data_IF_855342246690
#
_entry.id   IF_855342246690
#
_cell.length_a   1.000
_cell.length_b   1.000
_cell.length_c   1.000
_cell.angle_alpha   90.00
_cell.angle_beta   90.00
_cell.angle_gamma   90.00
#
_symmetry.space_group_name_H-M   'P 1'
#
loop_
_entity.id
_entity.type
_entity.pdbx_description
1 polymer ?
#
# COMPACT_ATOMS: atom_id res chain seq x y z
N UNK A 1 -4.50 59.22 -7.42
CA UNK A 1 -3.46 58.09 -7.76
C UNK A 1 -3.73 57.28 -7.44
N UNK A 2 -4.67 56.15 -8.29
CA UNK A 2 -4.78 54.89 -7.95
C UNK A 2 -4.13 53.95 -8.64
N UNK A 3 -3.54 53.34 -7.62
CA UNK A 3 -2.45 51.93 -7.88
C UNK A 3 -3.39 50.72 -8.27
N UNK A 4 -3.05 50.20 -9.68
CA UNK A 4 -3.98 49.32 -9.79
C UNK A 4 -2.94 48.22 -9.59
N UNK A 5 -3.33 46.90 -8.95
CA UNK A 5 -2.15 45.48 -8.51
C UNK A 5 -3.15 44.52 -9.71
N UNK A 6 -2.33 44.62 -10.56
CA UNK A 6 -2.77 43.38 -11.39
C UNK A 6 -1.75 42.09 -10.73
N UNK A 7 -3.11 41.08 -10.10
CA UNK A 7 -2.84 40.09 -9.53
C UNK A 7 -2.51 39.09 -10.96
N UNK A 8 -1.31 38.79 -10.40
CA UNK A 8 -0.57 37.10 -11.54
C UNK A 8 -1.51 36.73 -11.60
N UNK A 9 -1.57 36.17 -12.92
CA UNK A 9 -1.96 35.16 -13.48
C UNK A 9 -1.81 33.64 -13.06
N UNK A 10 -2.30 32.84 -12.08
CA UNK A 10 -2.06 31.76 -11.62
C UNK A 10 -1.98 30.60 -12.92
N UNK A 11 -0.59 30.24 -13.56
CA UNK A 11 -0.42 29.63 -14.53
C UNK A 11 -0.39 27.65 -13.74
N UNK A 12 -1.56 27.39 -13.79
CA UNK A 12 -2.23 26.15 -13.67
C UNK A 12 -0.77 25.11 -14.64
N UNK A 13 -0.15 24.69 -13.64
CA UNK A 13 1.02 23.69 -14.05
C UNK A 13 0.27 22.48 -14.41
N UNK A 14 -0.20 22.07 -15.78
CA UNK A 14 -1.11 21.26 -16.13
C UNK A 14 0.45 19.85 -16.09
N UNK A 15 0.53 18.96 -15.09
CA UNK A 15 0.97 18.03 -15.25
C UNK A 15 0.55 16.99 -16.15
N UNK A 16 1.17 17.52 -17.93
CA UNK A 16 1.08 15.97 -18.53
C UNK A 16 1.72 14.70 -17.90
N UNK A 17 0.86 14.16 -17.83
CA UNK A 17 1.37 12.68 -17.28
C UNK A 17 2.48 12.00 -17.99
N UNK A 18 3.21 11.85 -17.60
CA UNK A 18 4.59 11.10 -18.19
C UNK A 18 4.33 9.80 -18.04
N UNK A 19 4.27 9.23 -19.80
CA UNK A 19 3.75 7.72 -20.03
C UNK A 19 1.91 7.38 -19.71
N UNK A 20 1.44 7.69 -20.36
CA UNK A 20 0.61 6.86 -21.39
C UNK A 20 0.75 6.23 -22.08
N UNK A 21 1.02 5.01 -21.71
CA UNK A 21 1.84 3.83 -22.67
C UNK A 21 0.53 3.45 -23.41
N UNK A 22 0.52 3.54 -24.39
CA UNK A 22 -1.17 2.93 -25.32
C UNK A 22 -0.70 1.59 -25.80
N UNK A 23 0.49 1.07 -25.79
CA UNK A 23 0.70 -0.30 -25.83
C UNK A 23 0.30 -1.57 -24.44
N UNK A 24 0.05 -0.65 -23.66
CA UNK A 24 -0.44 -1.59 -22.18
C UNK A 24 -2.06 -1.81 -21.84
N UNK A 25 -2.75 -0.99 -22.86
CA UNK A 25 -4.08 -1.30 -22.86
C UNK A 25 -4.89 -0.03 -22.09
N UNK A 26 -5.96 0.35 -21.46
CA UNK A 26 -6.81 0.80 -21.05
C UNK A 26 -6.26 1.16 -19.68
N UNK A 27 -5.80 2.36 -19.13
CA UNK A 27 -5.58 2.28 -17.40
C UNK A 27 -7.12 1.88 -16.72
N UNK A 28 -6.64 1.33 -15.99
CA UNK A 28 -7.88 0.76 -15.30
C UNK A 28 -7.59 1.30 -13.30
N UNK A 29 -6.62 1.48 -12.82
CA UNK A 29 -6.11 2.24 -11.39
C UNK A 29 -4.74 3.35 -11.58
N UNK A 30 -5.03 4.10 -10.31
CA UNK A 30 -3.79 4.73 -10.50
C UNK A 30 -3.65 4.67 -9.23
N UNK A 31 -2.22 3.92 -8.28
CA UNK A 31 -1.85 4.12 -6.88
C UNK A 31 -1.08 5.27 -6.79
N UNK A 32 -1.38 5.92 -5.50
CA UNK A 32 -0.47 7.32 -5.02
C UNK A 32 0.75 6.41 -4.14
N UNK A 33 1.57 5.92 -4.36
CA UNK A 33 2.71 5.71 -3.58
C UNK A 33 3.57 6.52 -2.64
N UNK A 34 3.41 7.77 -3.13
CA UNK A 34 3.46 8.94 -2.18
C UNK A 34 3.04 9.43 -0.98
N UNK A 35 1.53 9.32 -1.32
CA UNK A 35 0.65 9.26 0.11
C UNK A 35 0.93 8.15 1.18
N UNK A 36 1.22 6.53 0.75
CA UNK A 36 1.87 5.87 1.25
C UNK A 36 2.75 5.98 1.98
N UNK A 37 3.90 6.17 1.88
CA UNK A 37 5.05 6.35 2.25
C UNK A 37 5.17 7.34 3.35
N UNK A 38 3.89 8.73 2.94
CA UNK A 38 4.13 9.99 3.87
C UNK A 38 3.08 9.68 5.08
N UNK A 39 2.33 8.41 4.99
CA UNK A 39 1.05 7.94 5.52
C UNK A 39 2.46 7.04 6.92
N UNK A 40 3.28 6.13 6.29
CA UNK A 40 4.03 5.86 7.07
C UNK A 40 5.06 6.54 8.12
N UNK A 41 5.81 7.66 7.47
CA UNK A 41 6.41 8.49 7.94
C UNK A 41 6.10 8.99 9.13
N UNK A 42 4.47 9.88 8.54
CA UNK A 42 4.20 10.38 9.43
C UNK A 42 3.65 9.57 10.85
N UNK A 43 2.98 8.33 10.94
CA UNK A 43 2.92 7.50 12.29
C UNK A 43 4.07 7.13 12.34
N UNK A 44 5.37 6.99 12.17
CA UNK A 44 6.57 6.88 13.02
C UNK A 44 6.72 8.07 13.56
N UNK A 45 6.59 9.20 13.06
CA UNK A 45 7.17 10.56 13.22
C UNK A 45 6.11 10.63 15.00
N UNK A 46 5.36 10.57 14.47
CA UNK A 46 3.98 10.91 15.86
C UNK A 46 4.18 9.87 16.55
N UNK A 47 4.57 8.17 16.47
CA UNK A 47 4.89 7.93 17.63
C UNK A 47 6.34 8.22 18.41
N UNK A 48 7.13 8.68 17.52
CA UNK A 48 8.72 9.01 18.35
C UNK A 48 8.50 10.64 18.76
N UNK A 49 7.63 11.31 18.56
CA UNK A 49 6.94 12.36 18.95
C UNK A 49 6.35 11.78 20.73
N UNK A 50 5.78 11.26 20.20
CA UNK A 50 4.44 11.11 21.39
C UNK A 50 5.99 10.09 22.33
N UNK A 51 6.30 9.00 22.19
CA UNK A 51 7.17 8.75 23.01
C UNK A 51 8.66 9.44 24.10
N UNK A 52 8.55 10.93 23.09
CA UNK A 52 9.96 12.40 23.63
C UNK A 52 8.44 13.10 24.25
N UNK A 53 7.89 12.93 24.63
CA UNK A 53 6.84 13.69 25.31
C UNK A 53 5.97 12.61 26.73
N UNK A 54 5.92 11.50 26.62
CA UNK A 54 5.79 10.76 27.37
C UNK A 54 6.48 10.59 28.31
N UNK A 55 7.62 10.86 28.00
CA UNK A 55 8.92 10.54 28.69
C UNK A 55 9.37 11.58 30.32
N UNK A 56 9.00 12.72 29.96
CA UNK A 56 9.47 13.83 30.88
C UNK A 56 8.04 13.61 31.52
N UNK A 57 6.36 13.49 30.78
CA UNK A 57 5.44 13.20 31.55
C UNK A 57 5.67 12.16 32.88
N UNK A 58 6.24 10.85 32.16
CA UNK A 58 6.07 10.11 33.75
C UNK A 58 7.19 10.73 34.43
N UNK A 59 8.57 10.61 34.42
CA UNK A 59 9.23 11.48 35.38
C UNK A 59 9.06 12.79 36.27
N UNK A 60 7.84 13.42 35.56
CA UNK A 60 7.55 14.44 36.46
C UNK A 60 6.53 13.95 37.40
N UNK A 61 5.51 13.35 36.89
CA UNK A 61 4.20 12.83 37.86
C UNK A 61 4.94 11.62 38.91
N UNK A 62 5.46 11.04 38.07
CA UNK A 62 5.82 9.65 38.73
C UNK A 62 6.86 9.23 39.79
N UNK A 63 7.89 10.39 39.80
CA UNK A 63 9.33 10.45 40.14
C UNK A 63 9.70 9.51 39.90
N UNK A 64 9.67 8.40 38.96
CA UNK A 64 10.28 7.16 38.97
C UNK A 64 11.15 7.69 37.73
N UNK A 65 12.37 7.95 37.88
CA UNK A 65 13.51 8.17 36.98
C UNK A 65 13.11 6.66 36.29
N UNK A 66 14.47 6.33 35.65
CA UNK A 66 15.25 5.09 34.66
C UNK A 66 15.78 4.34 35.69
N UNK A 67 15.06 4.72 37.16
CA UNK A 67 15.52 3.68 38.26
C UNK A 67 14.69 2.00 38.29
N UNK A 68 14.01 1.88 37.54
CA UNK A 68 13.58 0.77 36.87
C UNK A 68 13.75 0.30 35.48
N UNK A 69 14.74 -1.09 36.20
CA UNK A 69 15.09 -1.70 34.69
C UNK A 69 13.96 -2.35 33.70
N UNK A 70 12.86 -2.54 34.07
CA UNK A 70 11.59 -2.81 33.16
C UNK A 70 10.98 -1.82 32.20
N UNK A 71 11.19 -0.45 33.18
CA UNK A 71 10.58 0.94 31.98
C UNK A 71 11.31 0.80 31.66
N UNK A 72 12.70 0.84 31.31
CA UNK A 72 13.78 1.01 30.41
C UNK A 72 13.67 0.28 29.39
N UNK A 73 14.04 -1.22 29.59
CA UNK A 73 13.83 -2.50 28.89
C UNK A 73 12.62 -2.19 27.65
N UNK A 74 11.52 -1.90 28.45
CA UNK A 74 10.53 -1.66 27.60
C UNK A 74 10.15 -0.41 26.63
N UNK A 75 10.82 0.71 26.83
CA UNK A 75 11.16 1.58 26.19
C UNK A 75 12.26 1.59 24.74
N UNK A 76 13.48 1.08 25.49
CA UNK A 76 14.81 1.12 24.08
C UNK A 76 13.91 -0.59 23.31
N UNK A 77 13.27 -1.71 23.94
CA UNK A 77 12.38 -2.34 22.98
C UNK A 77 11.46 -1.61 22.40
N UNK A 78 10.65 -0.66 22.64
CA UNK A 78 9.99 0.03 21.60
C UNK A 78 10.60 0.88 20.69
N UNK A 79 11.60 1.35 20.73
CA UNK A 79 12.42 2.52 19.92
C UNK A 79 13.00 1.26 18.92
N UNK A 80 13.25 0.54 19.86
CA UNK A 80 14.57 -1.13 18.58
C UNK A 80 13.18 -1.52 17.76
N UNK A 81 11.98 -1.81 18.36
CA UNK A 81 10.38 -2.25 17.76
C UNK A 81 10.00 -1.68 16.22
N UNK A 82 10.69 0.11 16.75
CA UNK A 82 10.18 1.16 15.33
C UNK A 82 10.93 1.28 14.05
N UNK A 83 12.41 0.86 14.85
CA UNK A 83 13.63 1.33 13.64
C UNK A 83 13.99 0.13 12.92
N UNK A 84 13.23 -1.43 13.28
CA UNK A 84 13.21 -2.31 12.46
C UNK A 84 11.94 -2.17 11.65
N UNK A 85 10.46 -2.27 12.41
CA UNK A 85 9.50 -2.33 11.57
C UNK A 85 9.28 -1.37 10.83
N UNK A 86 9.29 -0.05 10.94
CA UNK A 86 9.29 0.85 9.55
C UNK A 86 9.90 0.49 8.87
N UNK A 87 11.14 0.23 8.36
CA UNK A 87 11.75 -0.41 6.95
C UNK A 87 11.29 -1.28 6.17
N UNK A 88 11.11 -2.25 7.29
CA UNK A 88 10.39 -3.88 6.68
C UNK A 88 8.67 -3.28 6.07
N UNK A 89 8.55 -2.63 6.91
CA UNK A 89 6.72 -2.24 6.31
C UNK A 89 6.94 -1.20 5.05
N UNK A 90 7.75 -0.59 4.83
CA UNK A 90 8.09 0.55 3.70
C UNK A 90 8.38 -0.71 2.60
N UNK A 91 9.54 -1.57 3.01
CA UNK A 91 9.67 -2.19 1.80
C UNK A 91 8.91 -3.44 1.59
N UNK A 92 8.08 -3.62 2.23
CA UNK A 92 6.76 -4.95 1.83
C UNK A 92 5.97 -3.95 0.77
N UNK A 93 5.35 -2.86 1.41
CA UNK A 93 4.45 -1.99 0.68
C UNK A 93 4.84 -1.42 -0.13
N UNK A 94 6.07 -1.10 -0.34
CA UNK A 94 6.54 -0.37 -1.84
C UNK A 94 7.38 -1.27 -3.25
N UNK A 95 7.42 -2.47 -2.60
CA UNK A 95 7.40 -3.77 -3.71
C UNK A 95 6.68 -4.27 -4.23
N UNK A 96 5.25 -4.45 -3.08
CA UNK A 96 4.15 -4.80 -3.67
C UNK A 96 3.10 -3.66 -4.17
N UNK A 97 3.37 -2.51 -3.87
CA UNK A 97 2.78 -1.51 -4.14
C UNK A 97 2.06 -1.31 -5.61
N UNK A 98 1.12 -1.25 -6.22
CA UNK A 98 0.84 -1.37 -8.03
C UNK A 98 0.15 0.50 -8.11
N UNK A 99 1.80 0.97 -8.73
CA UNK A 99 1.33 2.36 -9.40
C UNK A 99 0.27 2.36 -10.52
N UNK A 100 0.77 1.49 -11.08
CA UNK A 100 -0.44 1.75 -12.27
C UNK A 100 -1.01 0.37 -12.96
N UNK A 101 -1.91 0.03 -13.34
CA UNK A 101 -2.79 -0.76 -13.27
C UNK A 101 -3.71 -0.85 -15.18
N UNK A 102 -3.13 -1.51 -16.04
CA UNK A 102 -3.85 -1.78 -17.27
C UNK A 102 -4.55 -2.97 -17.42
N UNK A 103 -5.56 -2.90 -18.26
CA UNK A 103 -6.26 -3.85 -18.76
C UNK A 103 -6.08 -4.02 -20.38
N UNK A 104 -6.19 -4.89 -20.72
CA UNK A 104 -6.58 -5.46 -22.51
C UNK A 104 -7.35 -6.40 -22.74
N UNK A 105 -8.91 -5.57 -22.63
CA UNK A 105 -9.67 -6.67 -23.26
C UNK A 105 -9.78 -7.84 -23.98
N UNK A 106 -8.84 -7.45 -25.49
CA UNK A 106 -8.84 -8.69 -26.16
C UNK A 106 -8.60 -10.11 -25.99
N UNK A 107 -7.47 -9.67 -24.69
CA UNK A 107 -6.30 -11.29 -23.86
C UNK A 107 -6.88 -11.55 -22.97
N UNK A 108 -7.45 -10.92 -21.88
CA UNK A 108 -8.12 -10.89 -20.63
C UNK A 108 -6.77 -10.86 -19.41
N UNK A 109 -6.28 -9.53 -20.22
CA UNK A 109 -4.66 -9.39 -19.68
C UNK A 109 -4.37 -7.94 -18.76
N UNK A 110 -3.58 -8.09 -17.86
CA UNK A 110 -3.52 -7.15 -16.78
C UNK A 110 -1.67 -7.05 -17.07
N UNK A 111 -1.61 -5.22 -16.96
CA UNK A 111 -0.06 -4.87 -16.78
C UNK A 111 -0.17 -4.57 -15.58
N UNK A 112 0.56 -4.92 -14.39
CA UNK A 112 0.71 -3.90 -13.74
C UNK A 112 2.45 -3.56 -13.56
N UNK A 113 2.08 -2.06 -12.82
CA UNK A 113 3.39 -1.32 -12.73
C UNK A 113 3.61 -1.25 -11.24
N UNK A 114 4.70 -1.48 -11.01
CA UNK A 114 5.25 -1.57 -9.72
C UNK A 114 6.10 -1.14 -9.44
N UNK A 115 6.92 -0.44 -8.15
CA UNK A 115 8.40 -0.14 -8.29
C UNK A 115 9.05 -1.08 -7.54
N UNK A 116 10.46 -1.21 -7.97
CA UNK A 116 11.46 -2.03 -6.93
C UNK A 116 11.64 -1.48 -5.48
N UNK A 117 12.77 -2.72 -4.89
CA UNK A 117 13.41 -1.71 -3.86
C UNK A 117 14.47 -0.37 -3.97
N UNK A 118 14.69 0.36 -5.25
CA UNK A 118 15.39 0.73 -6.06
C UNK A 118 14.49 2.28 -6.51
N UNK A 119 13.59 1.85 -6.37
CA UNK A 119 12.05 3.23 -7.06
C UNK A 119 12.24 3.14 -8.58
N UNK A 120 12.98 1.52 -9.36
CA UNK A 120 12.62 1.62 -10.29
C UNK A 120 11.19 1.11 -10.71
N UNK A 121 10.58 1.37 -12.02
CA UNK A 121 9.83 0.96 -12.27
C UNK A 121 9.60 -0.95 -12.98
N UNK A 122 8.65 -1.28 -12.73
CA UNK A 122 8.78 -2.67 -13.36
C UNK A 122 7.15 -3.14 -13.95
N UNK A 123 7.07 -3.46 -15.13
CA UNK A 123 6.19 -3.76 -15.84
C UNK A 123 5.77 -5.30 -15.65
N UNK A 124 4.59 -6.17 -15.18
CA UNK A 124 4.43 -7.34 -14.87
C UNK A 124 3.20 -7.78 -15.58
N UNK A 125 3.38 -8.02 -16.84
CA UNK A 125 1.70 -8.93 -17.02
C UNK A 125 1.50 -10.26 -16.77
N UNK A 126 0.36 -10.19 -16.58
CA UNK A 126 -0.25 -11.29 -15.83
C UNK A 126 -2.38 -11.87 -16.33
N UNK A 127 -2.75 -12.86 -16.57
CA UNK A 127 -4.20 -12.78 -16.92
C UNK A 127 -4.31 -12.71 -15.67
N UNK A 128 -5.80 -12.71 -15.75
CA UNK A 128 -7.12 -12.72 -14.98
C UNK A 128 -6.94 -13.69 -13.82
N UNK A 129 -6.75 -15.05 -14.99
CA UNK A 129 -6.88 -16.35 -13.89
C UNK A 129 -5.95 -16.47 -13.53
N UNK A 130 -4.50 -15.69 -13.24
CA UNK A 130 -3.37 -16.11 -12.84
C UNK A 130 -3.41 -15.39 -11.26
N UNK A 131 -4.65 -14.91 -11.34
CA UNK A 131 -4.81 -13.95 -9.73
C UNK A 131 -5.39 -14.74 -8.43
N UNK A 132 -4.79 -14.63 -7.52
CA UNK A 132 -5.36 -15.18 -6.32
C UNK A 132 -5.46 -14.73 -4.89
N UNK A 133 -6.55 -14.80 -4.60
CA UNK A 133 -7.03 -13.67 -3.48
C UNK A 133 -6.08 -14.41 -2.21
N UNK A 134 -5.51 -13.31 -1.29
CA UNK A 134 -4.83 -14.22 -0.54
C UNK A 134 -5.59 -14.53 0.86
N UNK A 135 -5.37 -15.48 1.75
CA UNK A 135 -6.06 -15.89 2.90
C UNK A 135 -5.87 -15.18 3.62
N UNK A 136 -6.69 -14.35 4.86
CA UNK A 136 -6.62 -13.74 5.87
C UNK A 136 -5.47 -13.23 6.66
N UNK A 137 -4.44 -14.26 6.80
CA UNK A 137 -2.71 -14.32 7.22
C UNK A 137 -2.08 -13.34 6.48
N UNK A 138 -2.61 -12.70 5.33
CA UNK A 138 -1.57 -12.08 4.44
C UNK A 138 -1.89 -10.59 4.22
N UNK A 139 -1.66 -10.02 5.58
CA UNK A 139 -2.23 -8.60 5.89
C UNK A 139 -1.30 -6.93 5.44
N UNK A 140 -0.67 -7.72 4.06
CA UNK A 140 0.02 -6.60 3.25
C UNK A 140 -1.03 -6.45 1.70
N UNK A 141 -1.11 -7.54 0.93
CA UNK A 141 -1.00 -8.10 -0.23
C UNK A 141 -2.53 -8.02 -0.14
N UNK A 142 -3.00 -7.73 -1.56
CA UNK A 142 -4.93 -7.65 -1.87
C UNK A 142 -5.14 -8.51 -3.07
N UNK A 143 -3.51 -9.14 -3.67
CA UNK A 143 -3.94 -10.26 -4.64
C UNK A 143 -2.41 -10.65 -4.66
N UNK A 144 -2.30 -11.81 -5.54
CA UNK A 144 -1.57 -12.73 -5.58
C UNK A 144 -1.06 -12.78 -7.56
N UNK A 145 -0.59 -11.74 -8.22
CA UNK A 145 -0.27 -12.40 -9.47
C UNK A 145 0.92 -13.26 -10.29
N UNK A 146 0.13 -14.57 -10.27
CA UNK A 146 1.43 -15.70 -10.30
C UNK A 146 2.08 -15.57 -8.85
N UNK A 147 3.27 -15.66 -8.40
CA UNK A 147 3.93 -15.59 -7.47
C UNK A 147 4.24 -13.99 -7.14
N UNK A 148 3.74 -12.98 -7.60
CA UNK A 148 4.62 -11.95 -6.68
C UNK A 148 3.20 -11.22 -6.04
N UNK A 149 3.14 -11.03 -4.65
CA UNK A 149 2.31 -10.11 -3.74
C UNK A 149 2.00 -9.05 -4.53
N UNK A 150 0.93 -8.48 -4.79
CA UNK A 150 0.45 -7.28 -5.32
C UNK A 150 -0.59 -6.58 -4.00
N UNK A 151 -0.47 -5.15 -3.81
CA UNK A 151 -1.41 -4.42 -3.24
C UNK A 151 -1.72 -2.98 -3.73
N UNK A 152 -3.50 -3.24 -3.99
CA UNK A 152 -3.96 -1.85 -4.31
C UNK A 152 -5.10 -1.65 -3.87
N UNK A 153 -5.88 -0.36 -3.78
CA UNK A 153 -6.47 0.33 -2.98
C UNK A 153 -7.91 0.62 -3.96
N UNK A 154 -8.84 -0.38 -3.68
CA UNK A 154 -9.97 -0.55 -4.15
C UNK A 154 -11.03 0.62 -4.60
N UNK A 155 -10.70 1.92 -3.71
CA UNK A 155 -11.18 3.19 -3.68
C UNK A 155 -10.55 3.71 -4.53
N UNK A 156 -9.28 3.58 -5.34
CA UNK A 156 -8.70 4.50 -6.28
C UNK A 156 -9.05 4.29 -7.54
N UNK A 157 -9.80 2.97 -7.91
CA UNK A 157 -10.51 2.43 -9.15
C UNK A 157 -11.59 3.36 -9.75
N UNK A 158 -11.22 3.95 -10.95
CA UNK A 158 -12.50 4.88 -11.35
C UNK A 158 -13.47 4.34 -11.78
N UNK A 159 -13.64 3.10 -12.19
CA UNK A 159 -14.95 1.89 -12.05
C UNK A 159 -14.78 0.60 -11.49
N UNK A 160 -15.95 0.59 -10.47
CA UNK A 160 -15.96 -0.60 -9.55
C UNK A 160 -15.49 -1.88 -10.41
N UNK A 161 -16.04 -2.02 -11.22
CA UNK A 161 -16.29 -3.40 -11.99
C UNK A 161 -15.01 -3.56 -12.91
N UNK A 162 -14.18 -2.84 -13.03
CA UNK A 162 -12.49 -2.87 -12.73
C UNK A 162 -11.90 -4.09 -11.70
N UNK A 163 -12.32 -3.55 -10.78
CA UNK A 163 -11.71 -4.17 -9.42
C UNK A 163 -12.53 -5.66 -9.25
N UNK A 164 -14.18 -5.47 -9.46
CA UNK A 164 -14.62 -6.70 -9.33
C UNK A 164 -13.95 -7.95 -10.34
N UNK A 165 -13.43 -7.52 -11.21
CA UNK A 165 -12.98 -8.29 -12.16
C UNK A 165 -11.52 -8.65 -12.37
N UNK A 166 -11.03 -7.66 -11.61
CA UNK A 166 -9.58 -8.18 -11.34
C UNK A 166 -9.63 -9.31 -10.36
N UNK A 167 -10.79 -9.10 -9.37
CA UNK A 167 -10.84 -9.76 -8.54
C UNK A 167 -11.53 -11.05 -8.54
N UNK A 168 -12.22 -11.30 -9.47
CA UNK A 168 -13.20 -12.40 -10.15
C UNK A 168 -14.69 -12.37 -9.51
N UNK A 169 -14.45 -11.14 -8.56
CA UNK A 169 -15.84 -11.32 -7.84
C UNK A 169 -17.12 -11.17 -9.50
N UNK A 170 -16.91 -10.90 -10.75
CA UNK A 170 -18.58 -10.84 -11.07
C UNK A 170 -18.38 -12.08 -11.69
N UNK A 171 -17.33 -13.28 -11.57
CA UNK A 171 -18.06 -14.99 -11.74
C UNK A 171 -19.12 -15.24 -11.15
N UNK A 172 -19.55 -15.75 -11.65
CA UNK A 172 -20.89 -16.46 -11.19
C UNK A 172 -20.43 -17.66 -9.71
N UNK A 173 -20.62 -17.40 -8.42
CA UNK A 173 -19.74 -18.20 -7.68
C UNK A 173 -20.53 -19.58 -7.74
N UNK A 174 -19.34 -20.47 -8.33
CA UNK A 174 -19.44 -21.71 -8.50
C UNK A 174 -18.66 -22.00 -7.46
N UNK A 175 -19.46 -21.51 -5.57
CA UNK A 175 -18.00 -21.70 -4.69
C UNK A 175 -17.72 -23.29 -4.61
N UNK A 176 -16.91 -23.66 -4.35
CA UNK A 176 -15.80 -24.33 -4.08
C UNK A 176 -15.97 -25.21 -2.34
N UNK A 177 -16.55 -26.03 -2.83
CA UNK A 177 -17.67 -27.19 -2.31
C UNK A 177 -16.27 -28.16 -1.59
N UNK A 178 -14.62 -27.85 -2.45
CA UNK A 178 -13.61 -28.56 -2.34
C UNK A 178 -13.14 -28.74 -1.15
N UNK A 179 -13.08 -26.87 -0.27
CA UNK A 179 -12.38 -26.64 1.06
C UNK A 179 -12.90 -28.05 1.95
N UNK A 180 -14.43 -27.79 2.20
CA UNK A 180 -15.14 -28.55 2.87
C UNK A 180 -14.63 -30.12 2.78
N UNK A 181 -14.31 -30.40 1.70
CA UNK A 181 -14.00 -32.09 1.23
C UNK A 181 -12.61 -32.47 2.12
N UNK A 182 -11.59 -31.29 1.69
CA UNK A 182 -10.00 -32.01 1.80
C UNK A 182 -9.63 -31.81 3.65
N UNK A 183 -10.62 -31.16 4.99
CA UNK A 183 -10.92 -31.39 6.18
C UNK A 183 -12.09 -32.80 6.43
N UNK A 184 -12.35 -33.07 6.06
CA UNK A 184 -13.36 -34.69 6.50
C UNK A 184 -12.22 -35.66 5.66
N UNK A 185 -11.50 -35.51 4.90
CA UNK A 185 -10.35 -36.77 4.67
C UNK A 185 -9.48 -37.14 5.51
N UNK A 186 -9.09 -36.22 6.13
CA UNK A 186 -7.99 -36.01 7.05
C UNK A 186 -8.74 -36.26 9.31
N UNK A 187 -9.80 -36.92 8.58
CA UNK A 187 -10.29 -37.73 9.98
C UNK A 187 -10.31 -38.87 10.79
#
# INVERSE_FOLDING_TARGET
>A
QVASFQGVAVRSLSTSSPHEHPEHGRLVYKGNLAKVVLGVRFFSYSTSIFNLFMMPYIILKTGIGFESLFIQAAFYGLIGFFTFVTPVTLHVLTKGYVIRLYYKDEMDTYTAITYNAILTEKATVFHQKDVKIPDITKMFTTFYAKTKSMLVNPTLFPNPQDYNHLMGYDKSFYFNLEEEKEADERK
#
